data_IF_613714090364
#
_entry.id   IF_613714090364
#
_cell.length_a   1.000
_cell.length_b   1.000
_cell.length_c   1.000
_cell.angle_alpha   90.00
_cell.angle_beta   90.00
_cell.angle_gamma   90.00
#
_symmetry.space_group_name_H-M   'P 1'
#
loop_
_entity.id
_entity.type
_entity.pdbx_description
1 polymer ?
#
# COMPACT_ATOMS: atom_id res chain seq x y z
N UNK A 1 12.75 -2.62 13.30
CA UNK A 1 11.82 -3.71 13.10
C UNK A 1 11.90 -4.81 14.08
N UNK A 2 10.42 -5.50 13.89
CA UNK A 2 10.68 -6.38 14.94
C UNK A 2 11.34 -7.82 14.58
N UNK A 3 11.37 -8.68 15.31
CA UNK A 3 12.46 -10.30 14.76
C UNK A 3 11.38 -11.16 14.11
N UNK A 4 10.79 -10.89 13.26
CA UNK A 4 9.68 -11.52 12.54
C UNK A 4 10.78 -11.44 10.91
N UNK A 5 11.00 -12.59 10.46
CA UNK A 5 11.11 -12.55 9.10
C UNK A 5 9.80 -11.71 8.00
N UNK A 6 10.35 -10.63 7.20
CA UNK A 6 9.10 -9.86 6.50
C UNK A 6 8.83 -10.87 5.40
N UNK A 7 7.50 -10.66 4.77
CA UNK A 7 7.64 -11.20 3.28
C UNK A 7 8.22 -10.75 2.32
N UNK A 8 9.22 -11.10 1.72
CA UNK A 8 10.21 -10.93 0.65
C UNK A 8 9.53 -11.03 -0.69
N UNK A 9 9.63 -10.51 -1.99
CA UNK A 9 11.22 -9.75 -1.76
C UNK A 9 10.76 -8.23 -1.43
N UNK A 10 12.28 -7.83 -0.63
CA UNK A 10 12.82 -6.85 -0.01
C UNK A 10 11.95 -5.80 -0.80
N UNK A 11 11.93 -4.33 -0.86
CA UNK A 11 11.73 -3.32 -1.41
C UNK A 11 13.02 -2.67 -1.94
N UNK A 12 14.14 -2.97 -1.67
CA UNK A 12 15.57 -2.35 -1.37
C UNK A 12 16.40 -3.30 -2.53
N UNK A 13 15.77 -4.70 -2.17
CA UNK A 13 15.94 -5.62 -3.36
C UNK A 13 15.82 -5.70 -4.86
N UNK A 14 14.54 -5.02 -4.75
CA UNK A 14 13.57 -5.08 -6.01
C UNK A 14 14.15 -3.91 -6.85
N UNK A 15 14.47 -2.98 -5.91
CA UNK A 15 14.93 -1.50 -6.36
C UNK A 15 16.71 -1.52 -6.89
N UNK A 16 17.57 -2.36 -6.54
CA UNK A 16 18.79 -2.68 -6.68
C UNK A 16 18.59 -3.47 -7.77
N UNK A 17 17.80 -4.42 -8.16
CA UNK A 17 17.69 -5.14 -9.32
C UNK A 17 17.63 -4.59 -10.54
N UNK A 18 15.88 -3.93 -10.49
CA UNK A 18 15.30 -3.21 -11.79
C UNK A 18 16.23 -2.09 -12.17
N UNK A 19 16.94 -1.62 -11.17
CA UNK A 19 17.73 -0.45 -11.52
C UNK A 19 18.69 -0.92 -12.54
N UNK A 20 20.24 -1.86 -12.08
CA UNK A 20 20.75 -2.39 -12.55
C UNK A 20 20.37 -2.77 -14.30
N UNK A 21 19.10 -2.91 -14.45
CA UNK A 21 18.94 -3.10 -15.72
C UNK A 21 17.79 -2.16 -16.30
N UNK A 22 18.23 -1.00 -15.91
CA UNK A 22 17.78 0.48 -16.36
C UNK A 22 16.88 0.89 -16.92
N UNK A 23 15.40 0.00 -15.99
CA UNK A 23 14.18 0.27 -15.87
C UNK A 23 14.30 1.21 -14.90
N UNK A 24 12.85 2.29 -15.02
CA UNK A 24 12.16 3.36 -14.71
C UNK A 24 11.52 2.56 -13.47
N UNK A 25 11.38 3.28 -12.44
CA UNK A 25 10.79 2.48 -11.05
C UNK A 25 10.22 3.27 -10.44
N UNK A 26 8.24 3.01 -10.73
CA UNK A 26 7.57 4.18 -10.02
C UNK A 26 7.29 3.04 -9.06
N UNK A 27 6.97 3.88 -7.59
CA UNK A 27 7.23 3.46 -6.18
C UNK A 27 5.16 3.54 -5.91
N UNK A 28 4.45 2.88 -5.33
CA UNK A 28 2.75 3.32 -5.74
C UNK A 28 2.86 2.84 -3.78
N UNK A 29 3.03 3.74 -2.54
CA UNK A 29 3.02 3.32 -1.42
C UNK A 29 1.16 2.80 -1.07
N UNK A 30 0.65 1.97 -1.36
CA UNK A 30 -0.88 1.40 -1.66
C UNK A 30 -1.22 1.09 -0.11
N UNK A 31 -0.23 0.56 0.61
CA UNK A 31 -0.72 0.19 1.73
C UNK A 31 -0.60 1.28 3.32
N UNK A 32 -0.22 2.69 2.36
CA UNK A 32 0.07 4.16 3.41
C UNK A 32 -1.21 5.17 3.01
N UNK A 33 -2.26 5.59 4.07
CA UNK A 33 -3.10 6.44 3.67
C UNK A 33 -2.47 8.02 4.11
N UNK A 34 -1.49 8.49 4.89
CA UNK A 34 -0.98 9.26 4.92
C UNK A 34 0.43 9.42 4.43
N UNK A 35 1.04 10.53 4.69
CA UNK A 35 2.52 10.87 4.17
C UNK A 35 3.43 10.83 5.81
N UNK A 36 4.00 9.86 5.98
CA UNK A 36 5.13 9.84 7.12
C UNK A 36 6.65 9.73 6.99
N UNK A 37 7.43 9.30 7.81
CA UNK A 37 8.80 9.32 7.69
C UNK A 37 9.00 7.96 6.83
N UNK A 38 8.26 6.78 6.48
CA UNK A 38 8.77 5.77 5.79
C UNK A 38 8.41 6.24 4.09
N UNK A 39 7.51 7.14 3.73
CA UNK A 39 7.42 7.81 2.83
C UNK A 39 7.71 9.02 2.11
N UNK A 40 8.32 9.98 3.17
CA UNK A 40 9.02 11.27 3.16
C UNK A 40 10.63 11.10 3.37
N UNK A 41 10.87 10.07 3.81
CA UNK A 41 12.22 10.08 3.74
C UNK A 41 13.37 8.64 3.60
N UNK A 42 12.35 7.49 3.96
CA UNK A 42 12.48 5.83 3.15
C UNK A 42 12.50 6.05 1.69
N UNK A 43 11.15 6.17 1.22
CA UNK A 43 10.88 6.08 -0.04
C UNK A 43 10.96 7.46 -0.72
N UNK A 44 11.09 8.72 -0.26
CA UNK A 44 11.73 9.76 -1.27
C UNK A 44 13.33 10.13 -1.65
N UNK A 45 14.23 9.34 -0.14
CA UNK A 45 16.05 10.39 -0.40
C UNK A 45 16.23 8.85 -0.41
N UNK A 46 16.21 8.09 0.43
CA UNK A 46 16.42 6.73 0.73
C UNK A 46 16.93 5.57 -0.29
N UNK A 47 15.45 5.24 -0.65
CA UNK A 47 15.20 4.65 -1.83
C UNK A 47 15.88 4.91 -3.60
N UNK A 48 15.38 6.65 -3.23
CA UNK A 48 15.84 7.13 -4.48
C UNK A 48 17.21 7.09 -4.51
N UNK A 49 18.24 7.60 -3.48
CA UNK A 49 19.57 7.32 -3.75
C UNK A 49 20.10 6.44 -4.49
N UNK A 50 19.48 5.17 -3.57
CA UNK A 50 19.53 3.72 -3.83
C UNK A 50 19.73 3.55 -5.27
N UNK A 51 18.33 3.61 -5.80
CA UNK A 51 18.36 3.90 -7.33
C UNK A 51 19.04 4.46 -7.58
N UNK A 52 19.52 5.67 -7.39
CA UNK A 52 20.18 6.32 -8.73
C UNK A 52 21.74 5.98 -8.57
N UNK A 53 22.01 5.57 -7.57
CA UNK A 53 23.43 4.70 -7.60
C UNK A 53 23.43 3.74 -8.25
N UNK A 54 22.55 2.64 -8.47
CA UNK A 54 22.23 1.21 -9.16
C UNK A 54 21.73 1.40 -10.49
N UNK A 55 21.96 3.19 -11.07
CA UNK A 55 22.00 3.30 -12.66
C UNK A 55 20.38 3.88 -13.08
N UNK A 56 19.91 3.99 -11.80
CA UNK A 56 18.02 3.99 -12.61
C UNK A 56 18.10 5.11 -13.14
N UNK A 57 17.52 5.55 -14.02
CA UNK A 57 17.33 6.94 -15.11
C UNK A 57 16.08 7.65 -14.54
N UNK A 58 15.28 6.65 -13.73
CA UNK A 58 13.54 7.42 -13.69
C UNK A 58 13.86 6.68 -12.45
N UNK A 59 13.15 7.73 -11.29
CA UNK A 59 12.89 7.08 -10.13
C UNK A 59 11.53 8.31 -9.62
N UNK A 60 10.29 7.76 -9.42
CA UNK A 60 9.42 8.52 -8.54
C UNK A 60 8.72 7.55 -7.44
N UNK A 61 7.89 8.27 -6.64
CA UNK A 61 6.73 7.82 -5.79
C UNK A 61 5.96 8.67 -5.91
N UNK A 62 4.61 7.71 -5.79
CA UNK A 62 3.01 8.50 -5.99
C UNK A 62 2.58 8.54 -5.03
N UNK A 63 2.42 10.34 -4.31
CA UNK A 63 1.97 10.39 -2.60
C UNK A 63 0.68 9.25 -2.55
N UNK A 64 1.35 9.66 -1.55
CA UNK A 64 -0.13 8.49 0.04
C UNK A 64 -1.47 9.46 -0.24
N UNK A 65 -2.69 8.81 -0.12
CA UNK A 65 -4.14 9.23 -0.71
C UNK A 65 -4.57 10.42 0.33
N UNK A 66 -3.97 10.81 1.41
CA UNK A 66 -4.22 11.62 2.31
C UNK A 66 -5.58 12.05 2.41
N UNK A 67 -6.09 13.25 2.17
CA UNK A 67 -7.14 14.22 1.79
C UNK A 67 -7.95 13.60 0.33
N UNK A 68 -7.48 12.73 -0.49
CA UNK A 68 -8.08 12.67 -1.84
C UNK A 68 -9.52 12.43 -1.81
N UNK A 69 -10.29 13.56 -2.53
CA UNK A 69 -11.15 13.33 -2.56
C UNK A 69 -11.78 12.45 -3.22
N UNK A 70 -12.02 11.50 -4.18
CA UNK A 70 -12.26 10.16 -4.05
C UNK A 70 -12.33 9.28 -3.32
N UNK A 71 -11.19 9.31 -2.37
CA UNK A 71 -10.96 8.44 -1.68
C UNK A 71 -12.04 8.65 -0.15
N UNK A 72 -12.30 9.88 0.35
CA UNK A 72 -12.94 10.54 0.92
C UNK A 72 -14.77 9.66 1.33
N UNK A 73 -15.17 10.00 -0.66
CA UNK A 73 -16.18 9.97 -0.47
C UNK A 73 -16.43 8.23 -0.81
N UNK A 74 -15.26 7.62 -0.82
CA UNK A 74 -15.39 6.12 -0.71
C UNK A 74 -15.45 5.68 0.61
N UNK A 75 -15.14 6.25 1.23
CA UNK A 75 -14.80 5.79 2.89
C UNK A 75 -16.44 6.31 3.55
N UNK A 76 -16.69 7.39 2.95
CA UNK A 76 -18.10 8.24 3.59
C UNK A 76 -19.22 7.06 3.23
N UNK A 77 -19.07 6.49 1.98
CA UNK A 77 -20.15 5.97 1.30
C UNK A 77 -20.16 4.77 1.74
N UNK A 78 -18.90 4.06 2.38
CA UNK A 78 -18.81 2.77 3.62
C UNK A 78 -19.36 2.70 4.63
N UNK A 79 -19.45 4.20 5.29
CA UNK A 79 -19.88 4.52 6.78
C UNK A 79 -21.63 4.53 6.80
N UNK A 80 -21.85 5.41 5.53
CA UNK A 80 -23.56 5.50 5.54
C UNK A 80 -24.17 4.02 4.46
N UNK A 81 -23.15 3.27 4.08
CA UNK A 81 -23.82 2.02 3.45
C UNK A 81 -24.12 0.83 5.41
N UNK A 82 -23.35 1.59 6.09
CA UNK A 82 -23.50 0.84 7.56
C UNK A 82 -24.59 1.07 8.09
N UNK A 83 -24.70 2.35 8.65
CA UNK A 83 -26.07 2.58 9.04
C UNK A 83 -27.25 2.79 8.32
N UNK A 84 -27.32 1.96 7.52
CA UNK A 84 -28.59 1.62 6.66
C UNK A 84 -28.54 0.33 6.73
N UNK A 85 -27.76 -0.99 7.02
CA UNK A 85 -27.66 -1.96 7.08
C UNK A 85 -27.76 -2.61 7.88
N UNK A 86 -27.27 -2.08 9.88
CA UNK A 86 -27.56 -2.52 11.01
C UNK A 86 -26.57 -3.69 11.34
N UNK A 87 -25.71 -4.29 9.84
CA UNK A 87 -24.65 -5.39 10.14
C UNK A 87 -23.53 -4.91 8.88
N UNK A 88 -22.26 -4.92 9.32
CA UNK A 88 -20.75 -4.65 8.12
C UNK A 88 -20.51 -6.30 7.22
N UNK A 89 -21.60 -7.04 7.70
CA UNK A 89 -21.49 -8.15 6.82
C UNK A 89 -22.32 -7.93 5.66
N UNK A 90 -21.08 -7.65 4.35
CA UNK A 90 -21.14 -8.29 3.34
C UNK A 90 -20.59 -9.77 3.14
N UNK A 91 -21.61 -10.50 3.10
CA UNK A 91 -21.34 -11.90 2.53
C UNK A 91 -20.83 -11.72 0.56
N UNK A 92 -20.47 -10.65 0.49
CA UNK A 92 -19.87 -10.53 -0.69
C UNK A 92 -18.47 -10.42 -1.15
N UNK A 93 -17.87 -9.86 -0.07
CA UNK A 93 -16.77 -9.69 0.06
C UNK A 93 -15.81 -10.41 0.00
N UNK A 94 -16.43 -11.72 0.88
CA UNK A 94 -15.32 -12.59 1.27
C UNK A 94 -15.50 -14.68 0.59
N UNK A 95 -15.30 -14.60 -0.27
CA UNK A 95 -15.45 -16.33 -0.67
C UNK A 95 -15.76 -17.15 0.42
N UNK A 96 -16.92 -17.64 -0.15
CA UNK A 96 -17.65 -19.07 0.61
C UNK A 96 -16.75 -19.75 1.55
N UNK A 97 -15.63 -19.96 0.75
CA UNK A 97 -14.19 -21.00 1.42
C UNK A 97 -13.65 -20.74 2.85
N UNK A 98 -14.12 -19.41 3.12
CA UNK A 98 -12.80 -18.65 3.78
C UNK A 98 -13.41 -19.06 5.55
N UNK A 99 -14.01 -20.11 5.64
CA UNK A 99 -14.90 -20.81 6.97
C UNK A 99 -13.98 -20.01 8.48
N UNK A 100 -13.23 -19.50 8.12
CA UNK A 100 -12.77 -18.47 9.38
C UNK A 100 -12.97 -17.15 9.89
N UNK A 101 -13.62 -16.56 8.72
CA UNK A 101 -13.97 -15.44 8.24
C UNK A 101 -15.10 -14.94 9.61
N UNK A 102 -14.57 -13.93 10.21
CA UNK A 102 -15.45 -13.51 11.67
C UNK A 102 -16.82 -12.50 11.15
N UNK A 103 -17.14 -12.06 9.91
CA UNK A 103 -18.35 -12.18 9.20
C UNK A 103 -19.39 -13.61 9.10
N UNK A 104 -19.00 -14.32 9.26
CA UNK A 104 -19.54 -15.60 8.98
C UNK A 104 -20.79 -15.97 10.49
N UNK A 105 -20.10 -15.33 11.78
CA UNK A 105 -20.75 -16.05 12.98
C UNK A 105 -21.38 -14.34 13.40
N UNK A 106 -22.03 -13.52 12.46
CA UNK A 106 -23.14 -12.90 12.65
C UNK A 106 -24.35 -13.02 12.34
#
# INVERSE_FOLDING_TARGET
MGPLKWIGPSTDEVIIKYSKEKKGIVIVPIAFVSEHSETLVELDIEYKKLAEKNGCGFYKRVPALGIEKNFIKGLTELVLKQETRGNFVSSLMCPNKYVKCPCLEL
#
